data_IF_619667460340
#
_entry.id   IF_619667460340
#
_cell.length_a   1.000
_cell.length_b   1.000
_cell.length_c   1.000
_cell.angle_alpha   90.00
_cell.angle_beta   90.00
_cell.angle_gamma   90.00
#
_symmetry.space_group_name_H-M   'P 1'
#
loop_
_entity.id
_entity.type
_entity.pdbx_description
1 polymer ?
#
# COMPACT_ATOMS: atom_id res chain seq x y z
N UNK A 1 -12.76 1.39 2.99
CA UNK A 1 -13.15 0.58 2.28
C UNK A 1 -13.19 -0.26 0.86
N UNK A 2 -12.85 0.85 -0.37
CA UNK A 2 -12.92 0.24 -1.74
C UNK A 2 -11.14 -0.01 -2.00
N UNK A 3 -10.32 0.70 -1.21
CA UNK A 3 -8.99 0.63 -1.09
C UNK A 3 -8.67 -0.49 -0.82
N UNK A 4 -8.87 -0.97 0.59
CA UNK A 4 -9.04 -2.45 0.76
C UNK A 4 -8.80 -3.56 0.38
N UNK A 5 -10.59 -3.40 -0.70
CA UNK A 5 -10.56 -4.81 -1.08
C UNK A 5 -9.72 -4.37 -2.34
N UNK A 6 -9.19 -3.36 -3.21
CA UNK A 6 -8.67 -3.62 -4.56
C UNK A 6 -7.11 -3.59 -3.98
N UNK A 7 -6.56 -3.56 -2.61
CA UNK A 7 -5.10 -3.80 -2.37
C UNK A 7 -5.18 -5.30 -1.98
N UNK A 8 -6.13 -5.96 -1.40
CA UNK A 8 -6.47 -7.14 -1.00
C UNK A 8 -6.37 -7.86 -2.34
N UNK A 9 -7.41 -7.99 -3.05
CA UNK A 9 -7.45 -8.56 -4.83
C UNK A 9 -5.85 -8.75 -5.10
N UNK A 10 -5.37 -7.62 -4.77
CA UNK A 10 -3.53 -7.59 -5.80
C UNK A 10 -3.16 -8.43 -4.94
N UNK A 11 -3.02 -8.40 -3.76
CA UNK A 11 -1.96 -9.42 -2.64
C UNK A 11 -2.37 -10.72 -3.05
N UNK A 12 -3.93 -10.97 -2.76
CA UNK A 12 -4.28 -12.13 -3.07
C UNK A 12 -3.91 -12.97 -4.57
N UNK A 13 -4.15 -12.36 -5.14
CA UNK A 13 -3.96 -12.57 -6.86
C UNK A 13 -2.19 -12.78 -7.31
N UNK A 14 -1.59 -11.81 -6.53
CA UNK A 14 0.11 -12.32 -6.64
C UNK A 14 0.55 -13.06 -6.18
N UNK A 15 0.40 -13.51 -4.61
CA UNK A 15 0.37 -14.60 -3.56
C UNK A 15 0.29 -16.07 -4.32
N UNK A 16 -1.16 -15.99 -5.13
CA UNK A 16 -2.00 -16.82 -5.58
C UNK A 16 -0.83 -17.47 -6.81
N UNK A 17 -1.28 -16.97 -8.18
CA UNK A 17 0.35 -16.80 -9.33
C UNK A 17 1.63 -17.37 -8.93
N UNK A 18 2.06 -17.06 -7.62
CA UNK A 18 3.41 -17.14 -7.50
C UNK A 18 3.36 -19.08 -6.97
N UNK A 19 2.64 -19.14 -6.30
CA UNK A 19 2.50 -20.60 -5.65
C UNK A 19 1.78 -21.49 -6.99
N UNK A 20 1.36 -21.15 -7.85
CA UNK A 20 0.78 -21.93 -8.91
C UNK A 20 2.16 -21.83 -9.55
N UNK A 21 2.85 -21.56 -9.41
CA UNK A 21 4.31 -21.36 -10.09
C UNK A 21 5.12 -22.36 -9.49
N UNK A 22 5.59 -22.01 -8.19
CA UNK A 22 5.94 -22.78 -7.33
C UNK A 22 5.17 -23.34 -6.14
N UNK A 23 4.79 -24.40 -6.53
CA UNK A 23 3.67 -25.46 -5.59
C UNK A 23 4.21 -25.99 -4.34
N UNK A 24 5.52 -26.15 -4.22
CA UNK A 24 6.72 -26.33 -2.93
C UNK A 24 6.51 -25.40 -2.60
N UNK A 25 6.37 -24.20 -2.49
CA UNK A 25 5.96 -23.20 -1.07
C UNK A 25 4.42 -22.83 -0.64
N UNK A 26 3.79 -23.73 -1.26
CA UNK A 26 2.47 -23.85 -0.99
C UNK A 26 2.37 -24.12 0.67
N UNK A 27 3.04 -23.62 1.56
CA UNK A 27 3.47 -24.47 3.05
C UNK A 27 1.54 -24.66 4.04
N UNK A 28 0.73 -23.93 3.57
CA UNK A 28 -0.27 -23.77 4.63
C UNK A 28 -1.76 -23.84 3.20
N UNK A 29 -2.45 -24.39 3.71
CA UNK A 29 -3.67 -25.01 3.07
C UNK A 29 -4.82 -23.88 2.89
N UNK A 30 -4.71 -22.48 3.50
CA UNK A 30 -5.36 -21.41 3.17
C UNK A 30 -5.07 -21.33 1.77
N UNK A 31 -4.17 -21.17 1.06
CA UNK A 31 -3.91 -20.64 -0.48
C UNK A 31 -4.73 -21.67 -1.48
N UNK A 32 -5.17 -22.03 -1.11
CA UNK A 32 -6.22 -22.91 -2.09
C UNK A 32 -7.59 -22.36 -1.78
N UNK A 33 -7.71 -21.31 -1.26
CA UNK A 33 -9.28 -20.51 -1.31
C UNK A 33 -8.56 -18.85 -1.66
N UNK A 34 -7.66 -18.80 -2.36
CA UNK A 34 -7.13 -17.72 -2.19
C UNK A 34 -7.69 -16.62 -3.52
N UNK A 35 -7.73 -18.05 -4.55
CA UNK A 35 -8.09 -17.57 -5.87
C UNK A 35 -9.89 -17.03 -5.57
N UNK A 36 -10.53 -18.02 -4.88
CA UNK A 36 -12.02 -17.69 -4.46
C UNK A 36 -12.24 -16.14 -3.79
N UNK A 37 -11.45 -15.81 -2.87
CA UNK A 37 -11.60 -14.26 -2.08
C UNK A 37 -10.93 -13.18 -3.34
N UNK A 38 -10.26 -13.58 -3.86
CA UNK A 38 -9.90 -12.55 -5.34
C UNK A 38 -11.03 -12.40 -5.85
N UNK A 39 -11.80 -13.28 -6.52
CA UNK A 39 -13.14 -13.02 -6.98
C UNK A 39 -13.75 -12.16 -6.15
N UNK A 40 -14.22 -12.81 -4.66
CA UNK A 40 -14.96 -11.98 -3.56
C UNK A 40 -14.41 -10.38 -3.97
N UNK A 41 -13.12 -10.33 -3.42
CA UNK A 41 -12.90 -9.14 -3.47
C UNK A 41 -12.79 -8.19 -4.57
N UNK A 42 -12.87 -8.71 -5.73
CA UNK A 42 -13.40 -8.11 -6.88
C UNK A 42 -14.47 -7.54 -6.99
N UNK A 43 -15.34 -8.31 -6.91
CA UNK A 43 -17.07 -8.05 -6.78
C UNK A 43 -16.89 -6.86 -5.72
N UNK A 44 -16.56 -6.99 -4.55
CA UNK A 44 -16.52 -5.67 -3.54
C UNK A 44 -15.92 -4.37 -4.51
N UNK A 45 -14.92 -4.76 -4.80
CA UNK A 45 -14.15 -3.56 -5.38
C UNK A 45 -15.33 -2.91 -6.68
N UNK A 46 -15.95 -3.85 -7.42
CA UNK A 46 -16.64 -3.17 -8.34
C UNK A 46 -18.24 -2.44 -8.07
N UNK A 47 -18.49 -3.16 -6.56
CA UNK A 47 -19.70 -2.60 -6.07
C UNK A 47 -19.14 -0.98 -5.53
N UNK A 48 -18.30 -0.76 -4.86
CA UNK A 48 -17.65 0.35 -4.56
C UNK A 48 -17.10 1.24 -5.72
N UNK A 49 -16.58 0.66 -6.70
CA UNK A 49 -16.68 1.82 -7.97
C UNK A 49 -17.88 2.61 -8.82
N UNK A 50 -19.22 1.57 -8.92
CA UNK A 50 -19.95 1.89 -9.29
C UNK A 50 -20.65 2.57 -8.17
N UNK A 51 -20.76 3.08 -6.82
CA UNK A 51 -20.99 3.45 -5.44
C UNK A 51 -20.52 4.58 -5.54
N UNK A 52 -18.85 5.06 -6.24
CA UNK A 52 -18.54 6.47 -5.77
C UNK A 52 -18.57 7.14 -7.01
N UNK A 53 -18.65 6.60 -8.17
CA UNK A 53 -19.05 7.00 -9.43
C UNK A 53 -20.78 7.79 -9.50
N UNK A 54 -21.60 6.70 -8.54
CA UNK A 54 -22.95 7.74 -8.37
C UNK A 54 -22.75 8.60 -7.74
N UNK A 55 -21.91 8.71 -6.65
CA UNK A 55 -21.70 9.90 -5.85
C UNK A 55 -20.70 10.69 -6.03
N UNK A 56 -20.51 11.82 -7.21
CA UNK A 56 -19.52 12.33 -7.87
C UNK A 56 -18.25 13.53 -6.96
N UNK A 57 -19.24 13.85 -5.73
CA UNK A 57 -18.23 15.02 -4.73
C UNK A 57 -17.16 14.03 -4.12
N UNK A 58 -17.48 12.40 -4.37
CA UNK A 58 -16.20 11.59 -3.41
C UNK A 58 -14.79 11.56 -4.26
N UNK A 59 -15.63 12.03 -5.56
CA UNK A 59 -14.27 12.03 -7.02
C UNK A 59 -13.67 12.91 -7.52
N UNK A 60 -14.90 14.38 -7.43
CA UNK A 60 -14.37 15.54 -7.99
C UNK A 60 -14.39 16.31 -7.48
N UNK A 61 -13.61 17.40 -7.91
CA UNK A 61 -12.93 18.76 -7.03
C UNK A 61 -11.52 18.48 -6.33
N UNK A 62 -10.91 19.25 -6.11
CA UNK A 62 -9.55 20.06 -4.93
C UNK A 62 -9.76 18.76 -3.76
N UNK A 63 -10.95 19.02 -3.19
CA UNK A 63 -10.72 18.27 -1.73
C UNK A 63 -10.88 16.57 -2.12
N UNK A 64 -11.51 15.70 -3.00
CA UNK A 64 -11.39 14.56 -3.32
C UNK A 64 -10.16 14.28 -3.84
N UNK A 65 -9.27 14.80 -4.80
CA UNK A 65 -8.07 14.91 -5.21
C UNK A 65 -7.32 14.68 -3.82
N UNK A 66 -7.40 15.61 -2.98
CA UNK A 66 -6.26 15.36 -1.29
C UNK A 66 -6.80 14.10 -0.69
N UNK A 67 -8.15 13.61 -0.42
CA UNK A 67 -8.53 12.72 -0.07
C UNK A 67 -7.83 11.43 -0.52
N UNK A 68 -8.47 11.05 -2.19
CA UNK A 68 -7.73 10.11 -3.16
C UNK A 68 -6.02 9.79 -2.73
N UNK A 69 -5.77 10.97 -2.58
CA UNK A 69 -4.02 10.78 -2.51
C UNK A 69 -3.57 10.84 -0.95
N UNK A 70 -4.37 11.05 0.23
CA UNK A 70 -4.32 10.87 1.68
C UNK A 70 -4.41 9.05 1.95
N UNK A 71 -4.94 8.68 1.13
CA UNK A 71 -5.75 7.23 1.59
C UNK A 71 -4.95 6.03 0.96
N UNK A 72 -4.33 6.62 -0.70
CA UNK A 72 -3.24 6.20 -1.12
C UNK A 72 -2.02 5.52 -0.59
N UNK A 73 -1.83 6.93 -0.56
CA UNK A 73 -0.36 7.07 0.66
C UNK A 73 -0.36 6.22 2.14
N UNK A 74 -1.61 6.54 2.71
CA UNK A 74 -1.74 5.82 4.14
C UNK A 74 -1.76 4.09 3.59
N UNK A 75 -2.22 3.62 2.89
CA UNK A 75 -2.80 2.02 2.45
C UNK A 75 -1.28 1.78 2.32
N UNK A 76 -0.78 2.44 1.06
CA UNK A 76 0.73 1.67 0.56
C UNK A 76 1.51 2.17 1.37
N UNK A 77 2.05 2.83 2.63
CA UNK A 77 2.97 3.12 3.84
C UNK A 77 3.27 2.07 4.28
N UNK A 78 1.52 2.19 5.18
CA UNK A 78 1.23 0.81 6.21
C UNK A 78 1.43 -0.35 6.29
N UNK A 79 0.96 -1.04 4.74
CA UNK A 79 1.31 -1.74 4.05
C UNK A 79 2.69 -2.14 3.96
N UNK A 80 3.66 -1.22 3.04
CA UNK A 80 4.84 -1.74 2.95
C UNK A 80 5.83 -1.54 4.22
N UNK A 81 5.48 -0.86 5.42
CA UNK A 81 5.83 -1.03 6.72
C UNK A 81 5.83 -2.13 7.36
N UNK A 82 4.50 -2.52 7.05
CA UNK A 82 4.12 -4.14 7.71
C UNK A 82 4.76 -5.13 7.50
N UNK A 83 4.83 -5.48 6.09
CA UNK A 83 5.10 -6.51 5.45
C UNK A 83 6.68 -6.62 5.34
N UNK A 84 7.22 -5.52 5.09
CA UNK A 84 9.27 -5.55 5.38
C UNK A 84 9.56 -5.74 6.72
N UNK A 85 8.53 -5.47 7.51
CA UNK A 85 8.36 -6.34 9.06
C UNK A 85 7.92 -7.48 9.09
N UNK A 86 7.27 -8.37 8.07
CA UNK A 86 7.22 -9.72 8.34
C UNK A 86 8.17 -10.27 7.48
N UNK A 87 8.98 -10.38 7.45
CA UNK A 87 9.92 -10.59 6.18
C UNK A 87 10.39 -12.33 6.18
N UNK A 88 9.92 -12.52 6.88
CA UNK A 88 10.36 -14.23 7.03
C UNK A 88 9.34 -15.06 6.69
N UNK A 89 7.88 -14.58 6.94
CA UNK A 89 6.78 -15.31 6.04
C UNK A 89 6.88 -15.00 4.28
N UNK A 90 7.07 -14.05 4.07
CA UNK A 90 7.50 -13.96 2.57
C UNK A 90 8.29 -14.75 2.21
N UNK A 91 9.57 -15.11 2.87
CA UNK A 91 10.39 -15.81 2.31
C UNK A 91 10.10 -17.12 2.69
N UNK A 92 9.35 -17.69 3.56
CA UNK A 92 8.98 -19.10 3.63
C UNK A 92 7.67 -19.31 2.65
N UNK A 93 7.03 -18.50 1.45
CA UNK A 93 6.46 -18.79 0.21
C UNK A 93 7.45 -18.47 -0.66
N UNK A 94 8.66 -18.34 -0.38
CA UNK A 94 9.78 -18.03 -1.86
C UNK A 94 9.66 -16.71 -2.68
N UNK A 95 8.97 -15.52 -1.76
CA UNK A 95 8.97 -14.09 -2.40
C UNK A 95 9.76 -13.56 -1.17
N UNK A 96 10.49 -12.21 -2.35
CA UNK A 96 11.30 -11.04 -1.42
C UNK A 96 9.75 -10.03 -1.32
N UNK A 97 9.74 -9.48 0.15
CA UNK A 97 8.40 -8.82 0.71
C UNK A 97 8.93 -7.59 -0.39
N UNK A 98 9.79 -6.95 -0.26
CA UNK A 98 9.74 -5.58 -0.86
C UNK A 98 9.40 -5.21 -2.51
N UNK A 99 10.14 -6.77 -3.36
CA UNK A 99 9.75 -6.87 -4.65
C UNK A 99 8.26 -7.31 -4.76
N UNK A 100 7.51 -7.91 -4.11
CA UNK A 100 6.11 -8.18 -4.14
C UNK A 100 5.06 -6.94 -3.55
N UNK A 101 5.59 -5.88 -2.80
CA UNK A 101 4.98 -4.48 -2.38
C UNK A 101 4.82 -3.76 -3.33
N UNK A 102 6.38 -3.44 -4.39
CA UNK A 102 5.90 -2.84 -5.60
C UNK A 102 5.46 -2.65 -6.11
N UNK A 103 5.19 -4.36 -6.54
CA UNK A 103 4.38 -4.95 -7.12
C UNK A 103 2.88 -4.65 -7.03
N UNK A 104 2.23 -4.65 -5.68
CA UNK A 104 1.23 -4.81 -5.35
C UNK A 104 1.01 -3.06 -5.06
N UNK A 105 1.54 -2.28 -4.96
CA UNK A 105 1.26 -1.19 -4.62
C UNK A 105 1.45 -0.70 -6.31
N UNK A 106 1.73 -0.84 -7.19
CA UNK A 106 2.12 -0.78 -8.85
C UNK A 106 0.48 -0.77 -9.26
N UNK A 107 0.33 -1.87 -9.14
CA UNK A 107 -1.41 -2.53 -9.53
C UNK A 107 -2.64 -2.14 -8.94
N UNK A 108 -2.21 -1.96 -7.69
CA UNK A 108 -3.32 -0.78 -6.82
C UNK A 108 -3.50 0.35 -7.37
N UNK A 109 -2.13 0.83 -7.50
CA UNK A 109 -1.92 2.57 -7.64
C UNK A 109 -2.96 2.81 -9.40
N UNK A 110 -2.25 1.78 -10.08
CA UNK A 110 -3.05 1.54 -11.38
C UNK A 110 -4.57 1.33 -11.71
N UNK A 111 -5.28 0.36 -11.03
CA UNK A 111 -6.63 -0.10 -10.53
C UNK A 111 -7.15 0.98 -10.32
N UNK A 112 -6.77 1.92 -9.18
CA UNK A 112 -7.40 3.41 -8.40
C UNK A 112 -7.51 3.86 -9.75
N UNK A 113 -7.02 4.26 -10.49
CA UNK A 113 -7.22 5.03 -11.48
C UNK A 113 -8.52 5.67 -12.51
N UNK A 114 -9.42 4.47 -12.28
CA UNK A 114 -10.15 3.96 -12.74
C UNK A 114 -11.31 4.58 -11.97
N UNK A 115 -11.57 5.23 -11.14
CA UNK A 115 -12.28 6.14 -9.95
C UNK A 115 -11.71 7.22 -9.46
N UNK A 116 -10.48 6.79 -8.66
CA UNK A 116 -9.69 7.91 -8.24
C UNK A 116 -9.59 9.24 -9.46
N UNK A 117 -9.67 10.54 -9.03
CA UNK A 117 -9.63 11.63 -10.36
C UNK A 117 -7.83 11.52 -10.63
N UNK A 118 -6.86 11.15 -8.99
CA UNK A 118 -5.42 11.51 -9.49
C UNK A 118 -5.12 10.46 -8.33
N UNK A 119 -3.99 9.31 -8.86
CA UNK A 119 -3.04 8.58 -8.22
C UNK A 119 -1.90 8.81 -7.78
N UNK A 120 -0.73 8.15 -6.92
CA UNK A 120 0.34 8.32 -6.79
C UNK A 120 1.43 8.41 -7.56
N UNK A 121 2.82 9.14 -7.55
CA UNK A 121 3.51 8.97 -8.92
C UNK A 121 4.52 7.94 -8.23
N UNK A 122 4.35 6.43 -7.78
CA UNK A 122 4.84 5.26 -7.49
C UNK A 122 6.15 5.10 -8.23
N UNK A 123 6.30 5.36 -9.56
CA UNK A 123 7.59 5.23 -10.38
C UNK A 123 8.69 6.39 -10.19
N UNK A 124 8.51 7.54 -9.48
CA UNK A 124 9.28 8.35 -8.92
C UNK A 124 10.49 7.69 -8.28
N UNK A 125 11.76 8.25 -8.86
CA UNK A 125 12.94 7.03 -8.12
C UNK A 125 12.94 7.04 -6.69
N UNK A 126 12.71 8.52 -5.85
CA UNK A 126 12.46 8.87 -4.75
C UNK A 126 11.08 8.09 -3.79
N UNK A 127 10.43 7.75 -4.77
CA UNK A 127 9.12 7.21 -4.07
C UNK A 127 9.24 6.12 -2.77
N UNK A 128 10.22 5.27 -3.43
CA UNK A 128 10.18 3.77 -2.35
C UNK A 128 12.00 3.99 -1.59
N UNK A 129 12.44 5.43 -1.59
CA UNK A 129 13.52 5.37 -1.18
C UNK A 129 12.63 5.92 0.52
N UNK A 130 11.89 7.12 0.15
CA UNK A 130 11.26 7.23 1.09
C UNK A 130 10.06 6.65 2.06
N UNK A 131 9.66 5.47 1.48
CA UNK A 131 8.92 4.54 1.90
C UNK A 131 10.29 3.58 3.08
N UNK A 132 11.47 3.34 2.35
CA UNK A 132 12.46 2.92 3.32
C UNK A 132 13.06 3.54 4.82
N UNK A 133 13.00 4.73 3.99
CA UNK A 133 13.30 5.82 5.43
C UNK A 133 12.20 5.33 6.38
N UNK A 134 10.99 5.81 5.92
CA UNK A 134 9.91 5.54 7.36
C UNK A 134 9.96 3.86 7.98
N UNK A 135 10.46 2.99 6.75
CA UNK A 135 10.50 1.69 7.69
C UNK A 135 11.75 1.78 8.66
N UNK A 136 12.98 2.34 8.41
CA UNK A 136 14.04 2.53 9.20
C UNK A 136 13.79 3.66 10.37
N UNK A 137 12.91 4.70 10.33
CA UNK A 137 11.83 4.90 11.48
C UNK A 137 11.68 4.36 12.17
N UNK A 138 10.71 3.69 11.52
CA UNK A 138 9.74 2.17 12.13
C UNK A 138 10.62 1.41 13.27
N UNK A 139 12.06 0.86 12.56
CA UNK A 139 12.42 0.31 13.17
C UNK A 139 13.42 0.75 14.47
N UNK A 140 13.95 2.20 14.21
CA UNK A 140 14.33 2.78 15.25
C UNK A 140 13.52 3.01 16.59
N UNK A 141 12.25 3.24 16.40
CA UNK A 141 11.23 3.70 17.35
C UNK A 141 10.89 2.26 17.96
N UNK A 142 10.59 1.20 17.21
CA UNK A 142 10.56 -0.48 18.03
C UNK A 142 11.93 -0.41 19.02
N UNK A 143 13.04 -0.28 18.34
CA UNK A 143 14.16 -0.32 19.24
C UNK A 143 14.38 0.66 20.71
N UNK A 144 13.71 1.74 20.64
CA UNK A 144 13.95 3.05 21.10
C UNK A 144 12.70 2.26 22.47
N UNK A 145 11.74 1.30 22.12
CA UNK A 145 10.55 1.20 22.94
C UNK A 145 10.84 -0.55 23.61
N UNK A 146 11.76 -0.82 22.83
CA UNK A 146 12.53 -2.17 23.55
C UNK A 146 13.73 -2.06 24.53
N UNK A 147 14.17 -0.90 24.81
CA UNK A 147 15.48 -0.47 25.32
C UNK A 147 14.72 0.02 26.91
N UNK A 148 15.67 -0.50 27.59
CA UNK A 148 15.18 -0.33 29.46
C UNK A 148 15.69 0.85 29.59
N UNK A 149 14.97 1.94 29.95
CA UNK A 149 15.50 3.58 30.05
C UNK A 149 13.83 4.17 30.39
N UNK A 150 13.98 4.83 31.22
CA UNK A 150 13.17 5.96 31.62
C UNK A 150 12.35 6.46 30.74
N UNK A 151 10.79 6.53 30.97
CA UNK A 151 9.65 6.82 29.70
C UNK A 151 10.28 8.51 28.83
N UNK A 152 10.59 9.32 29.77
CA UNK A 152 10.60 10.68 29.00
C UNK A 152 12.11 10.42 28.36
N UNK A 153 13.39 9.97 28.82
CA UNK A 153 14.11 9.21 27.84
C UNK A 153 13.77 8.93 26.23
N UNK A 154 12.92 7.27 26.53
CA UNK A 154 12.53 6.60 25.52
C UNK A 154 11.09 8.15 24.70
N UNK A 155 10.73 8.96 25.13
CA UNK A 155 10.06 9.70 24.20
C UNK A 155 11.22 10.68 23.84
N UNK A 156 12.05 11.45 24.68
CA UNK A 156 12.89 12.07 23.80
C UNK A 156 13.85 10.95 22.52
N UNK A 157 14.07 10.40 22.16
CA UNK A 157 14.65 9.35 21.57
C UNK A 157 13.53 9.10 20.74
N UNK A 158 12.72 8.55 20.55
CA UNK A 158 11.32 8.60 20.04
C UNK A 158 11.08 9.51 18.68
N UNK A 159 11.03 10.88 19.74
CA UNK A 159 10.98 12.37 18.96
C UNK A 159 11.43 12.06 17.37
N UNK A 160 13.04 12.22 17.22
CA UNK A 160 13.56 12.64 16.07
C UNK A 160 12.86 11.65 15.02
N UNK A 161 12.50 10.15 15.17
CA UNK A 161 11.78 9.35 14.19
C UNK A 161 10.48 9.54 13.78
N UNK A 162 9.49 10.20 14.83
CA UNK A 162 8.45 10.74 14.66
C UNK A 162 8.23 11.55 13.33
N UNK A 163 9.22 12.43 13.95
CA UNK A 163 9.00 14.14 12.94
C UNK A 163 9.82 13.57 11.73
N UNK A 164 10.34 12.59 11.69
CA UNK A 164 10.83 12.10 10.68
C UNK A 164 10.05 11.19 9.68
N UNK A 165 9.28 10.42 10.42
CA UNK A 165 7.93 9.47 9.51
C UNK A 165 7.22 10.91 8.73
N UNK A 166 6.71 11.91 9.56
CA UNK A 166 5.88 12.81 9.33
C UNK A 166 6.66 13.81 8.08
N UNK A 167 7.98 13.88 8.77
CA UNK A 167 8.58 14.39 7.27
C UNK A 167 8.66 13.86 5.78
N UNK A 168 8.75 12.36 5.70
CA UNK A 168 8.88 11.55 4.98
C UNK A 168 7.07 11.83 4.18
N UNK A 169 6.28 11.10 5.23
CA UNK A 169 4.72 11.21 4.55
C UNK A 169 4.60 12.30 4.25
N UNK A 170 5.03 13.69 4.78
CA UNK A 170 4.85 14.78 4.03
C UNK A 170 4.98 14.94 2.79
N UNK A 171 6.56 14.59 2.25
CA UNK A 171 6.68 14.57 1.32
C UNK A 171 6.50 14.03 0.05
N UNK A 172 5.95 12.85 0.22
CA UNK A 172 5.09 11.40 -0.50
C UNK A 172 3.72 12.39 -0.40
N UNK A 173 2.94 12.71 -0.03
CA UNK A 173 1.82 13.31 0.05
C UNK A 173 2.09 14.49 -0.63
N UNK A 174 2.73 15.58 -0.68
CA UNK A 174 3.16 16.53 -1.57
C UNK A 174 3.53 16.67 -3.30
N UNK A 175 3.75 15.44 -2.72
CA UNK A 175 4.41 15.17 -4.20
C UNK A 175 4.31 15.27 -5.35
N UNK A 176 4.11 15.35 -6.55
CA UNK A 176 3.11 15.84 -7.71
C UNK A 176 2.19 14.72 -8.36
N UNK A 177 0.95 14.21 -8.43
CA UNK A 177 0.16 13.25 -8.55
C UNK A 177 0.26 12.94 -9.96
N UNK A 178 -0.21 12.04 -10.49
CA UNK A 178 -0.15 11.62 -12.07
C UNK A 178 -1.76 11.83 -12.09
N UNK A 179 -2.58 12.58 -12.89
CA UNK A 179 -3.77 12.50 -13.51
C UNK A 179 -4.08 10.96 -14.08
N UNK A 180 -5.26 10.68 -13.54
CA UNK A 180 -5.81 9.15 -13.87
C UNK A 180 -6.05 9.34 -15.51
N UNK A 181 -6.81 9.90 -16.26
CA UNK A 181 -6.54 10.24 -17.42
C UNK A 181 -5.38 9.82 -18.32
N UNK A 182 -4.59 9.48 -17.68
CA UNK A 182 -2.56 8.75 -18.17
C UNK A 182 -2.78 7.79 -18.25
N UNK A 183 -3.71 6.93 -17.28
CA UNK A 183 -4.00 5.73 -17.08
C UNK A 183 -4.90 4.77 -18.16
N UNK A 184 -5.65 5.21 -18.63
CA UNK A 184 -6.77 5.02 -19.32
C UNK A 184 -6.55 6.11 -20.63
N UNK A 185 -6.74 5.28 -21.79
CA UNK A 185 -7.04 5.68 -23.27
C UNK A 185 -8.47 6.39 -23.16
N UNK A 186 -8.13 7.09 -23.62
CA UNK A 186 -9.43 8.30 -23.41
C UNK A 186 -10.69 7.17 -24.46
N UNK A 187 -11.41 7.29 -24.08
CA UNK A 187 -12.69 6.66 -24.65
C UNK A 187 -13.12 7.85 -25.15
N UNK A 188 -12.90 7.58 -26.39
CA UNK A 188 -13.57 8.65 -27.78
C UNK A 188 -15.04 8.07 -27.84
#
# INVERSE_FOLDING_TARGET
TYLSEKIGYWRYIAIYRHLEQNPDSKIFPIFNFFENWCQDENRHGDFFDALMKAQPATVRGFQAKLWCRFFLLAVFATMYVRDVARKDFYEALGLDAREYDKYVIAKTNETSARVFPVVLNVEHPRFYERLERIVQHNHALDAADQANALLPLKFARKLPHWLGNVWEMGRLFFAAPIPSNRFQPAIR
#
